data_IF_220462894489
#
_entry.id   IF_220462894489
#
_cell.length_a   1.000
_cell.length_b   1.000
_cell.length_c   1.000
_cell.angle_alpha   90.00
_cell.angle_beta   90.00
_cell.angle_gamma   90.00
#
_symmetry.space_group_name_H-M   'P 1'
#
loop_
_entity.id
_entity.type
_entity.pdbx_description
1 polymer ?
#
# COMPACT_ATOMS: atom_id res chain seq x y z
N UNK A 1 22.81 -2.80 -21.60
CA UNK A 1 21.68 -1.78 -21.24
C UNK A 1 20.97 -2.13 -19.89
N UNK A 2 21.01 -1.79 -19.12
CA UNK A 2 20.32 -2.51 -17.66
C UNK A 2 19.03 -2.39 -18.04
N UNK A 3 18.08 -3.21 -18.40
CA UNK A 3 16.93 -3.05 -18.69
C UNK A 3 15.99 -2.87 -17.10
N UNK A 4 16.80 -3.17 -16.07
CA UNK A 4 16.35 -3.05 -14.54
C UNK A 4 15.84 -1.77 -14.39
N UNK A 5 16.48 -0.08 -14.67
CA UNK A 5 16.28 0.80 -14.26
C UNK A 5 14.88 1.32 -14.47
N UNK A 6 14.11 0.37 -15.74
CA UNK A 6 12.90 1.40 -16.30
C UNK A 6 11.63 0.10 -16.43
N UNK A 7 11.12 -0.59 -15.13
CA UNK A 7 10.49 -1.68 -14.63
C UNK A 7 9.46 -0.20 -13.97
N UNK A 8 8.27 -0.41 -13.85
CA UNK A 8 7.09 0.32 -13.18
C UNK A 8 7.20 0.11 -12.27
N UNK A 9 7.59 0.55 -11.05
CA UNK A 9 8.00 0.53 -10.04
C UNK A 9 6.56 0.51 -8.96
N UNK A 10 6.38 -0.42 -8.03
CA UNK A 10 5.39 -0.65 -7.17
C UNK A 10 5.99 -1.03 -5.86
N UNK A 11 5.30 -0.10 -4.97
CA UNK A 11 5.62 -0.49 -3.52
C UNK A 11 4.78 -1.66 -2.97
N UNK A 12 3.37 -2.01 -3.13
CA UNK A 12 2.37 -2.87 -3.25
C UNK A 12 2.93 -4.41 -3.66
N UNK A 13 3.16 -5.28 -2.55
CA UNK A 13 3.39 -6.47 -2.67
C UNK A 13 2.81 -7.00 -3.77
N UNK A 14 1.72 -7.21 -3.10
CA UNK A 14 0.51 -7.78 -4.21
C UNK A 14 0.66 -7.58 -5.73
N UNK A 15 1.03 -6.48 -6.20
CA UNK A 15 1.37 -5.64 -7.72
C UNK A 15 2.67 -6.81 -8.14
N UNK A 16 3.82 -7.04 -7.62
CA UNK A 16 4.61 -7.52 -8.09
C UNK A 16 4.67 -8.83 -8.24
N UNK A 17 3.64 -9.71 -7.57
CA UNK A 17 3.50 -10.68 -8.05
C UNK A 17 2.31 -10.46 -8.81
N UNK A 18 2.77 -10.86 -9.84
CA UNK A 18 2.03 -10.99 -11.25
C UNK A 18 1.44 -12.56 -10.81
N UNK A 19 -0.02 -12.33 -10.82
CA UNK A 19 -0.84 -13.61 -9.96
C UNK A 19 -0.86 -14.79 -10.64
N UNK A 20 -0.87 -14.38 -12.37
CA UNK A 20 -0.48 -15.31 -12.76
C UNK A 20 1.23 -16.54 -13.23
N UNK A 21 2.15 -15.50 -12.56
CA UNK A 21 3.03 -16.50 -11.93
C UNK A 21 3.17 -16.88 -10.65
N UNK A 22 2.12 -16.18 -9.68
CA UNK A 22 2.01 -16.83 -8.15
C UNK A 22 1.34 -18.20 -8.22
N UNK A 23 0.18 -18.51 -9.33
CA UNK A 23 -0.89 -19.23 -9.35
C UNK A 23 0.31 -20.78 -9.42
N UNK A 24 1.38 -20.71 -10.39
CA UNK A 24 1.91 -21.84 -10.55
C UNK A 24 3.36 -22.51 -9.28
N UNK A 25 3.16 -21.72 -9.20
CA UNK A 25 4.31 -22.27 -7.57
C UNK A 25 3.25 -22.73 -6.12
N UNK A 26 3.53 -24.27 -6.58
CA UNK A 26 2.78 -25.09 -5.25
C UNK A 26 3.34 -24.72 -3.85
N UNK A 27 4.23 -23.64 -3.34
CA UNK A 27 4.31 -23.56 -2.38
C UNK A 27 4.18 -22.31 -1.39
N UNK A 28 4.22 -21.45 -2.49
CA UNK A 28 3.13 -20.16 -2.02
C UNK A 28 1.94 -20.50 -1.33
N UNK A 29 0.98 -19.83 -0.46
CA UNK A 29 0.08 -20.28 0.18
C UNK A 29 -0.62 -18.69 0.19
N UNK A 30 -2.01 -18.65 -0.79
CA UNK A 30 -2.94 -17.85 -1.09
C UNK A 30 -4.10 -18.32 -0.35
N UNK A 31 -4.90 -17.75 0.49
CA UNK A 31 -5.83 -17.77 1.39
C UNK A 31 -6.42 -16.57 1.30
N UNK A 32 -8.08 -16.57 0.28
CA UNK A 32 -8.97 -15.36 0.35
C UNK A 32 -9.94 -15.41 1.49
N UNK A 33 -10.59 -14.26 2.30
CA UNK A 33 -11.46 -14.78 3.11
C UNK A 33 -11.96 -13.12 3.59
N UNK A 34 -13.20 -13.47 3.64
CA UNK A 34 -14.20 -12.44 3.54
C UNK A 34 -14.69 -11.79 5.01
N UNK A 35 -14.63 -10.48 5.58
CA UNK A 35 -14.96 -10.15 6.89
C UNK A 35 -15.93 -8.97 6.70
N UNK A 36 -16.95 -9.83 6.58
CA UNK A 36 -18.49 -8.59 6.49
C UNK A 36 -18.79 -8.45 4.94
N UNK A 37 -18.07 -7.62 4.68
CA UNK A 37 -18.04 -7.09 3.08
C UNK A 37 -16.58 -6.66 2.46
N UNK A 38 -15.85 -6.43 3.23
CA UNK A 38 -14.08 -6.97 3.00
C UNK A 38 -13.22 -7.50 2.77
N UNK A 39 -12.62 -7.48 1.47
CA UNK A 39 -12.21 -8.77 0.98
C UNK A 39 -10.62 -9.00 1.45
N UNK A 40 -10.54 -9.70 2.42
CA UNK A 40 -8.70 -10.04 2.45
C UNK A 40 -8.81 -11.11 2.45
N UNK A 41 -7.04 -10.98 1.34
CA UNK A 41 -6.24 -12.11 0.88
C UNK A 41 -5.11 -11.79 1.64
N UNK A 42 -4.59 -13.58 2.17
CA UNK A 42 -3.32 -13.66 2.62
C UNK A 42 -2.73 -14.42 1.89
N UNK A 43 -1.30 -13.90 1.59
CA UNK A 43 -0.04 -14.59 0.92
C UNK A 43 0.69 -14.88 2.18
N UNK A 44 1.27 -16.42 2.04
CA UNK A 44 2.41 -16.33 2.25
C UNK A 44 3.42 -16.55 1.53
N UNK A 45 4.68 -16.63 1.76
CA UNK A 45 5.95 -16.55 0.68
C UNK A 45 7.07 -17.46 1.81
N UNK A 46 6.89 -19.03 1.22
CA UNK A 46 8.33 -19.77 1.92
C UNK A 46 9.62 -18.54 1.26
N UNK A 47 10.79 -19.27 2.33
CA UNK A 47 12.34 -18.65 1.71
C UNK A 47 12.82 -19.39 1.31
N UNK A 48 12.30 -20.66 0.30
CA UNK A 48 12.87 -20.93 -0.79
C UNK A 48 12.12 -20.53 -2.25
N UNK A 49 11.18 -19.85 -1.57
CA UNK A 49 10.75 -19.22 -3.02
C UNK A 49 11.05 -17.44 -3.25
N UNK A 50 10.99 -16.89 -2.30
CA UNK A 50 11.52 -15.58 -2.08
C UNK A 50 12.57 -14.95 -3.13
N UNK A 51 13.49 -15.43 -2.97
CA UNK A 51 14.57 -14.95 -3.92
C UNK A 51 14.64 -14.98 -5.20
N UNK A 52 13.73 -16.32 -5.83
CA UNK A 52 13.02 -16.17 -6.73
C UNK A 52 12.35 -15.59 -7.62
N UNK A 53 11.15 -15.10 -6.91
CA UNK A 53 10.49 -14.41 -7.07
C UNK A 53 10.73 -12.65 -6.85
N UNK A 54 11.68 -12.51 -6.08
CA UNK A 54 12.55 -11.01 -5.78
C UNK A 54 11.70 -10.16 -5.13
N UNK A 55 11.53 -11.03 -4.09
CA UNK A 55 10.70 -10.64 -2.75
C UNK A 55 10.74 -11.20 -1.41
N UNK A 56 10.86 -10.56 -0.21
CA UNK A 56 11.40 -11.33 0.22
C UNK A 56 10.15 -11.98 1.30
N UNK A 57 10.40 -13.62 2.13
CA UNK A 57 10.04 -14.97 2.38
C UNK A 57 9.28 -13.43 3.46
N UNK A 58 7.84 -14.39 3.94
CA UNK A 58 7.13 -13.48 4.96
C UNK A 58 5.61 -13.71 4.59
N UNK A 59 4.45 -12.66 5.53
CA UNK A 59 3.06 -12.85 5.50
C UNK A 59 2.70 -11.59 4.87
N UNK A 60 2.35 -11.52 3.93
CA UNK A 60 1.66 -10.03 3.23
C UNK A 60 0.14 -10.52 2.99
N UNK A 61 -0.74 -9.19 4.47
CA UNK A 61 -1.87 -9.37 3.88
C UNK A 61 -2.86 -8.39 2.94
N UNK A 62 -3.23 -8.26 2.58
CA UNK A 62 -4.15 -7.23 1.57
C UNK A 62 -5.73 -7.14 1.91
N UNK A 63 -6.12 -5.84 2.38
CA UNK A 63 -7.52 -5.48 2.76
C UNK A 63 -8.08 -4.94 1.74
N UNK A 64 -8.56 -5.26 1.03
CA UNK A 64 -9.49 -4.67 -0.23
C UNK A 64 -10.65 -3.07 0.43
N UNK A 65 -10.64 -2.21 0.21
CA UNK A 65 -11.60 -1.44 1.40
C UNK A 65 -12.48 -0.30 0.01
N UNK A 66 -12.03 -0.91 -0.88
CA UNK A 66 -13.45 -0.68 -2.01
C UNK A 66 -14.62 -0.21 -2.00
N UNK A 67 -14.93 -1.91 -0.77
CA UNK A 67 -16.10 -1.39 -0.48
C UNK A 67 -16.95 -0.51 0.48
N UNK A 68 -15.74 0.65 0.96
CA UNK A 68 -15.92 1.84 1.60
C UNK A 68 -17.08 2.68 0.83
N UNK A 69 -18.12 2.99 1.30
CA UNK A 69 -18.94 4.06 0.76
C UNK A 69 -18.40 5.49 1.37
N UNK A 70 -18.22 6.52 0.10
CA UNK A 70 -17.41 7.65 1.31
C UNK A 70 -18.41 8.23 2.24
N UNK A 71 -18.87 8.64 3.79
CA UNK A 71 -19.38 9.12 4.66
C UNK A 71 -20.05 7.90 5.36
N UNK A 72 -19.52 6.60 4.98
CA UNK A 72 -20.64 5.51 5.81
C UNK A 72 -19.49 5.35 7.19
N UNK A 73 -20.05 6.27 8.52
CA UNK A 73 -19.25 5.67 9.36
C UNK A 73 -19.04 4.13 9.94
N UNK A 74 -20.11 3.61 9.80
CA UNK A 74 -20.68 1.46 9.60
C UNK A 74 -19.41 1.10 9.51
N UNK A 75 -19.08 1.42 8.29
CA UNK A 75 -18.55 0.89 7.20
C UNK A 75 -16.96 1.35 7.37
N UNK A 76 -16.51 2.51 8.25
CA UNK A 76 -14.99 2.64 8.57
C UNK A 76 -14.68 1.73 10.16
N UNK A 77 -16.12 1.59 10.95
CA UNK A 77 -15.96 0.47 12.05
C UNK A 77 -15.32 -0.82 11.72
N UNK A 78 -16.46 -1.26 10.49
CA UNK A 78 -15.49 -2.68 10.06
C UNK A 78 -14.67 -2.85 9.54
N UNK A 79 -14.21 -1.68 8.37
CA UNK A 79 -12.66 -1.86 8.50
C UNK A 79 -11.69 -1.95 9.17
N UNK A 80 -11.90 -1.30 10.02
CA UNK A 80 -11.14 -0.98 11.35
C UNK A 80 -10.60 -2.20 11.97
N UNK A 81 -12.08 -3.41 12.24
CA UNK A 81 -12.16 -4.59 12.74
C UNK A 81 -11.34 -5.44 11.93
N UNK A 82 -11.73 -5.19 10.39
CA UNK A 82 -10.92 -6.06 9.46
C UNK A 82 -9.73 -6.16 9.84
N UNK A 83 -8.93 -4.90 10.09
CA UNK A 83 -7.54 -4.62 10.13
C UNK A 83 -6.60 -4.70 11.06
N UNK A 84 -7.94 -4.61 11.99
CA UNK A 84 -7.25 -4.84 13.60
C UNK A 84 -7.28 -6.46 13.39
N UNK A 85 -7.84 -7.44 13.13
CA UNK A 85 -7.65 -8.95 12.80
C UNK A 85 -6.46 -9.20 11.85
N UNK A 86 -6.17 -8.46 11.04
CA UNK A 86 -4.79 -8.77 10.22
C UNK A 86 -3.57 -8.41 11.07
N UNK A 87 -3.75 -6.97 11.36
CA UNK A 87 -2.80 -6.60 12.89
C UNK A 87 -2.56 -8.15 13.60
N UNK A 88 -3.24 -8.63 14.56
CA UNK A 88 -3.18 -9.64 15.63
C UNK A 88 -2.94 -10.66 15.09
N UNK A 89 -3.37 -11.36 13.53
CA UNK A 89 -2.57 -12.13 12.84
C UNK A 89 -1.26 -12.11 12.64
N UNK A 90 -0.62 -10.99 12.51
CA UNK A 90 1.16 -10.66 12.22
C UNK A 90 1.47 -11.01 13.23
N UNK A 91 0.88 -10.20 14.25
CA UNK A 91 1.73 -10.06 15.63
C UNK A 91 1.89 -11.52 16.11
N UNK A 92 0.75 -12.30 16.08
CA UNK A 92 0.84 -13.75 16.52
C UNK A 92 1.90 -14.49 15.69
N UNK A 93 1.75 -14.37 14.97
CA UNK A 93 2.96 -14.88 13.32
C UNK A 93 4.32 -14.68 13.93
N UNK A 94 4.85 -13.34 14.46
CA UNK A 94 5.62 -13.02 14.55
C UNK A 94 6.13 -13.63 16.30
N UNK A 95 4.99 -13.89 16.77
CA UNK A 95 5.24 -14.16 18.81
C UNK A 95 5.62 -13.33 19.29
N UNK A 96 4.89 -11.85 19.03
CA UNK A 96 4.30 -10.68 19.63
C UNK A 96 3.52 -10.77 20.20
N UNK A 97 3.67 -10.03 22.01
CA UNK A 97 2.70 -9.83 22.56
C UNK A 97 2.25 -8.47 23.32
N UNK A 98 1.94 -7.77 22.48
CA UNK A 98 1.88 -6.42 22.98
C UNK A 98 1.81 -5.97 24.60
N UNK A 99 1.14 -7.06 25.10
CA UNK A 99 1.01 -6.60 26.39
C UNK A 99 2.32 -6.76 28.07
N UNK A 100 3.10 -7.30 26.96
CA UNK A 100 4.40 -8.08 27.78
C UNK A 100 5.82 -7.23 27.00
N UNK A 101 5.63 -6.52 25.82
CA UNK A 101 6.34 -5.93 25.16
C UNK A 101 6.11 -4.69 24.80
N UNK A 102 7.73 -4.22 24.43
CA UNK A 102 7.62 -2.64 24.46
C UNK A 102 7.68 -2.32 22.98
N UNK A 103 6.82 -1.32 22.42
CA UNK A 103 6.14 -1.25 20.84
C UNK A 103 6.72 0.13 20.80
N UNK A 104 6.79 -0.12 19.03
CA UNK A 104 7.35 1.59 19.14
C UNK A 104 6.62 1.49 17.16
N UNK A 105 5.99 2.16 17.40
CA UNK A 105 5.04 3.14 16.00
C UNK A 105 6.02 4.20 15.47
N UNK A 106 5.97 3.95 14.05
CA UNK A 106 6.87 4.85 12.98
C UNK A 106 5.93 5.55 11.97
N UNK A 107 5.71 6.64 12.09
CA UNK A 107 5.42 7.25 10.54
C UNK A 107 5.71 7.37 10.00
N UNK A 108 5.94 6.97 8.46
CA UNK A 108 7.30 7.82 7.59
C UNK A 108 6.61 8.36 6.94
N UNK A 109 7.35 9.12 5.98
CA UNK A 109 6.64 9.66 4.97
C UNK A 109 6.61 11.85 5.32
N UNK A 110 6.36 12.75 4.53
CA UNK A 110 6.58 13.92 4.77
C UNK A 110 4.79 14.88 4.81
N UNK A 111 5.02 14.87 6.09
CA UNK A 111 3.66 15.84 6.31
C UNK A 111 3.17 16.73 5.65
N UNK A 112 4.02 17.43 4.94
CA UNK A 112 3.70 18.86 4.33
C UNK A 112 3.79 18.60 2.61
N UNK A 113 3.26 17.17 2.04
CA UNK A 113 2.62 16.47 0.94
C UNK A 113 1.44 15.46 0.86
N UNK A 114 0.56 15.85 1.20
CA UNK A 114 -0.82 15.70 1.49
C UNK A 114 -0.88 13.96 1.06
N UNK A 115 -0.26 13.37 -0.25
CA UNK A 115 -0.31 12.24 -0.28
C UNK A 115 0.45 11.28 0.76
N UNK A 116 1.60 11.59 0.95
CA UNK A 116 2.79 10.81 1.58
C UNK A 116 2.59 11.19 3.09
N UNK A 117 1.50 12.05 3.69
CA UNK A 117 1.26 12.24 5.00
C UNK A 117 0.86 11.23 5.75
N UNK A 118 0.51 10.28 5.75
CA UNK A 118 -0.21 9.19 5.92
C UNK A 118 0.44 8.78 7.14
N UNK A 119 1.74 8.47 7.27
CA UNK A 119 2.55 7.55 8.34
C UNK A 119 2.42 8.85 9.68
N UNK A 120 2.45 9.83 9.66
CA UNK A 120 2.78 11.33 10.49
C UNK A 120 1.15 11.41 10.81
N UNK A 121 0.39 11.56 9.90
CA UNK A 121 -1.14 11.63 10.76
C UNK A 121 -1.59 11.21 11.77
N UNK A 122 -1.55 9.39 10.92
CA UNK A 122 -1.51 8.13 11.70
C UNK A 122 -0.63 8.05 13.40
N UNK A 123 0.40 8.63 13.42
CA UNK A 123 1.18 8.78 14.78
C UNK A 123 0.22 9.76 15.68
N UNK A 124 -0.28 10.99 14.95
CA UNK A 124 -0.88 11.87 15.74
C UNK A 124 -1.83 10.72 16.23
N UNK A 125 -2.59 10.10 15.71
CA UNK A 125 -4.12 9.50 16.17
C UNK A 125 -3.81 8.16 17.07
N UNK A 126 -2.82 7.95 17.28
CA UNK A 126 -3.12 6.68 17.99
C UNK A 126 -2.52 6.69 19.70
N UNK A 127 -2.84 6.04 20.09
CA UNK A 127 -2.90 5.99 21.94
C UNK A 127 -1.22 5.98 22.07
N UNK A 128 -0.40 6.83 22.45
CA UNK A 128 0.53 6.53 23.09
C UNK A 128 0.86 6.50 24.50
N UNK A 129 1.54 5.65 25.20
CA UNK A 129 1.27 4.90 26.59
C UNK A 129 2.43 5.07 27.58
N UNK A 130 3.80 5.21 26.70
CA UNK A 130 4.96 5.02 27.28
C UNK A 130 5.47 5.86 28.58
N UNK A 131 4.95 6.88 28.29
CA UNK A 131 4.92 8.05 29.51
C UNK A 131 4.36 8.01 30.32
N UNK A 132 3.25 6.90 30.59
CA UNK A 132 2.40 6.35 31.71
C UNK A 132 3.26 5.80 32.49
N UNK A 133 3.75 4.49 31.94
CA UNK A 133 4.98 3.36 32.37
C UNK A 133 6.58 4.14 33.09
N UNK A 134 6.69 5.54 32.62
CA UNK A 134 7.79 5.69 33.42
C UNK A 134 7.55 6.44 34.17
N UNK A 135 6.15 7.47 34.35
CA UNK A 135 5.96 7.98 35.32
C UNK A 135 5.29 7.24 36.90
N UNK A 136 4.34 6.59 36.68
CA UNK A 136 3.42 5.52 37.61
C UNK A 136 2.86 4.60 36.90
N UNK A 137 4.37 3.60 36.87
CA UNK A 137 3.94 2.22 36.88
C UNK A 137 2.20 1.67 37.15
N UNK A 138 2.33 1.87 38.25
CA UNK A 138 1.76 1.29 39.20
C UNK A 138 0.29 1.23 39.24
N UNK A 139 -0.12 2.15 38.62
CA UNK A 139 -1.46 3.00 38.34
C UNK A 139 -2.02 2.70 37.02
N UNK A 140 -0.89 2.36 36.04
CA UNK A 140 -1.47 1.68 34.39
C UNK A 140 -2.70 0.67 34.49
N UNK A 141 -3.85 0.88 33.88
CA UNK A 141 -4.86 -0.45 34.24
C UNK A 141 -4.12 -1.57 33.11
N UNK A 142 -4.65 -2.29 33.76
CA UNK A 142 -4.70 -3.88 32.53
C UNK A 142 -4.85 -3.34 31.47
N UNK A 143 -4.40 -3.94 30.62
CA UNK A 143 -4.76 -4.29 29.04
C UNK A 143 -4.44 -2.92 28.41
N UNK A 144 -3.69 -1.89 28.64
CA UNK A 144 -2.89 -0.94 28.21
C UNK A 144 -1.28 -1.29 28.01
N UNK A 145 -0.96 -1.77 26.60
CA UNK A 145 0.74 -1.83 26.69
C UNK A 145 1.41 -0.90 26.61
N UNK A 146 2.69 -0.56 26.57
CA UNK A 146 3.72 0.30 26.65
C UNK A 146 4.09 0.49 25.03
N UNK A 147 3.42 1.81 24.81
CA UNK A 147 3.65 2.13 23.14
C UNK A 147 4.46 3.41 23.00
N UNK A 148 5.49 3.56 22.71
CA UNK A 148 5.99 4.63 21.76
C UNK A 148 5.35 5.13 20.32
N UNK A 149 5.33 6.58 19.98
CA UNK A 149 5.37 6.38 18.56
C UNK A 149 6.15 7.99 17.96
N UNK A 150 7.02 7.76 16.83
CA UNK A 150 7.27 8.82 16.38
C UNK A 150 6.86 9.38 14.60
N UNK A 151 7.36 10.11 14.16
CA UNK A 151 7.14 10.80 12.85
C UNK A 151 8.47 10.95 12.49
N UNK A 152 9.89 10.76 12.08
CA UNK A 152 10.81 11.14 12.03
C UNK A 152 10.74 11.73 10.74
N UNK A 153 9.93 12.23 9.49
CA UNK A 153 9.87 13.00 8.82
C UNK A 153 10.93 12.19 7.21
N UNK A 154 11.01 13.04 6.78
CA UNK A 154 12.02 13.01 5.38
C UNK A 154 13.71 13.56 5.48
N UNK A 155 14.51 12.90 5.21
CA UNK A 155 15.82 13.54 5.30
C UNK A 155 15.78 15.28 4.45
N UNK A 156 15.25 14.89 3.75
CA UNK A 156 15.53 16.37 3.29
C UNK A 156 14.76 17.52 4.03
N UNK A 157 13.83 17.38 5.35
CA UNK A 157 13.69 18.33 6.64
C UNK A 157 14.39 18.35 7.72
N UNK A 158 14.97 16.88 7.88
CA UNK A 158 15.55 16.24 8.92
C UNK A 158 17.33 16.64 8.73
N UNK A 159 18.19 16.44 7.87
CA UNK A 159 19.14 15.72 6.75
C UNK A 159 19.88 15.17 7.87
N UNK A 160 18.91 13.63 8.47
CA UNK A 160 19.28 12.51 9.06
C UNK A 160 18.38 11.33 8.02
N UNK A 161 18.94 10.37 7.79
CA UNK A 161 17.89 9.83 7.15
C UNK A 161 16.94 8.97 8.15
N UNK A 162 15.94 8.37 7.70
CA UNK A 162 15.06 7.76 8.73
C UNK A 162 15.28 6.85 9.51
N UNK A 163 15.57 5.83 8.48
CA UNK A 163 16.67 4.45 9.32
C UNK A 163 17.43 4.67 10.46
N UNK A 164 18.42 6.01 10.30
CA UNK A 164 19.44 6.14 11.16
C UNK A 164 18.49 6.35 12.58
N UNK A 165 17.55 7.17 12.86
CA UNK A 165 16.70 8.13 13.58
C UNK A 165 16.00 6.94 13.91
N UNK A 166 15.50 6.04 13.79
CA UNK A 166 14.80 4.95 13.79
C UNK A 166 15.59 3.96 14.85
N UNK A 167 16.84 3.44 13.96
CA UNK A 167 17.49 2.72 14.96
C UNK A 167 18.12 3.48 16.48
N UNK A 168 18.72 4.38 16.45
CA UNK A 168 18.91 5.15 16.92
C UNK A 168 18.21 5.31 18.43
N UNK A 169 16.43 5.19 18.20
CA UNK A 169 15.34 5.45 18.81
C UNK A 169 15.32 3.88 19.57
N UNK A 170 15.27 2.88 18.58
CA UNK A 170 15.13 1.36 18.85
C UNK A 170 16.21 1.19 19.78
N UNK A 171 17.52 1.53 19.68
CA UNK A 171 18.40 0.76 20.72
C UNK A 171 18.37 1.68 22.02
N UNK A 172 18.11 2.91 21.95
CA UNK A 172 18.02 3.74 23.12
C UNK A 172 16.94 3.57 24.05
N UNK A 173 15.96 3.35 23.92
CA UNK A 173 14.49 3.02 24.27
C UNK A 173 14.63 1.62 24.54
N UNK A 174 15.08 0.26 24.36
CA UNK A 174 14.79 -1.07 24.35
C UNK A 174 13.83 -1.38 23.99
N UNK A 175 13.35 -1.12 22.26
CA UNK A 175 11.91 -1.85 21.80
C UNK A 175 12.32 -2.85 21.68
N UNK A 176 10.91 -3.86 21.92
CA UNK A 176 11.06 -4.87 21.24
C UNK A 176 10.63 -5.68 19.98
N UNK A 177 9.35 -4.60 19.62
CA UNK A 177 8.98 -4.72 18.03
C UNK A 177 8.63 -3.23 17.35
N UNK A 178 8.44 -3.22 16.25
CA UNK A 178 8.12 -1.97 15.70
C UNK A 178 7.09 -1.96 14.48
N UNK A 179 6.21 -1.21 14.97
CA UNK A 179 5.08 -1.06 13.38
C UNK A 179 5.39 0.08 12.92
N UNK A 180 5.48 0.21 11.54
CA UNK A 180 6.03 1.39 10.73
C UNK A 180 4.39 1.34 9.73
N UNK A 181 3.93 2.62 9.41
CA UNK A 181 3.21 3.17 8.71
C UNK A 181 3.66 3.57 7.82
N UNK A 182 3.56 3.63 6.48
CA UNK A 182 3.97 4.21 5.33
C UNK A 182 2.70 4.64 3.72
N UNK A 183 3.09 5.54 3.33
CA UNK A 183 2.54 5.96 2.16
C UNK A 183 3.05 4.89 1.01
N UNK A 184 2.57 4.51 0.18
CA UNK A 184 3.25 3.76 -0.78
C UNK A 184 2.66 3.95 -2.50
N UNK A 185 3.90 3.63 -3.41
CA UNK A 185 3.05 3.74 -4.78
C UNK A 185 2.13 2.65 -5.24
N UNK A 186 1.34 2.57 -6.08
CA UNK A 186 0.58 1.73 -6.59
C UNK A 186 1.17 1.71 -7.96
N UNK A 187 1.17 0.55 -8.84
CA UNK A 187 1.43 0.04 -10.23
C UNK A 187 -0.30 0.52 -10.74
N UNK A 188 -1.88 0.44 -10.36
CA UNK A 188 -2.62 0.75 -11.15
C UNK A 188 -3.16 1.66 -10.07
N UNK A 189 -4.34 2.53 -10.99
CA UNK A 189 -5.15 3.66 -10.80
C UNK A 189 -6.15 2.81 -10.17
N UNK A 190 -6.30 1.68 -10.30
CA UNK A 190 -7.95 1.24 -9.53
C UNK A 190 -7.40 0.51 -8.25
N UNK A 191 -6.33 0.56 -7.44
CA UNK A 191 -5.93 0.21 -6.60
C UNK A 191 -5.93 1.39 -5.41
N UNK A 192 -5.65 2.78 -5.87
CA UNK A 192 -4.95 4.35 -4.95
C UNK A 192 -6.17 4.20 -3.72
N UNK A 193 -5.75 4.64 -3.20
CA UNK A 193 -6.29 4.60 -1.80
C UNK A 193 -7.59 3.56 -1.63
N UNK A 194 -7.95 2.30 -1.88
CA UNK A 194 -8.11 1.47 -2.10
C UNK A 194 -7.87 -0.09 -1.66
N UNK A 195 -6.82 0.10 -1.01
CA UNK A 195 -6.18 -1.47 -0.39
C UNK A 195 -5.40 -1.09 1.01
N UNK A 196 -5.29 -1.62 1.83
CA UNK A 196 -4.11 -1.57 2.82
C UNK A 196 -3.46 -2.94 2.92
N UNK A 197 -1.95 -2.88 2.89
CA UNK A 197 -1.00 -3.92 2.92
C UNK A 197 -0.55 -4.25 4.17
N UNK A 198 -0.36 -5.25 5.07
CA UNK A 198 0.37 -5.92 5.91
C UNK A 198 1.56 -6.82 5.54
N UNK A 199 2.32 -6.61 6.33
CA UNK A 199 3.36 -7.87 6.17
C UNK A 199 4.53 -7.56 7.50
N UNK A 200 5.10 -8.65 7.60
CA UNK A 200 6.30 -8.72 8.43
C UNK A 200 7.56 -8.86 7.94
N UNK A 201 8.04 -8.96 6.49
CA UNK A 201 8.87 -8.43 5.87
C UNK A 201 9.56 -7.37 6.13
N UNK A 202 9.39 -6.53 6.10
CA UNK A 202 9.49 -4.68 6.52
C UNK A 202 8.82 -3.89 5.03
N UNK A 203 9.43 -2.79 5.35
CA UNK A 203 9.67 -1.91 4.44
C UNK A 203 10.72 -1.03 3.64
N UNK A 204 10.46 -1.13 2.49
CA UNK A 204 11.66 -0.01 1.72
C UNK A 204 10.97 1.33 1.66
N UNK A 205 11.10 2.58 2.23
CA UNK A 205 10.79 3.52 2.01
C UNK A 205 10.86 4.36 0.68
N UNK A 206 10.19 4.95 -0.65
CA UNK A 206 10.43 5.33 -1.67
C UNK A 206 10.74 4.83 -2.81
N UNK A 207 10.71 3.65 -2.62
CA UNK A 207 11.15 2.32 -3.62
C UNK A 207 9.98 2.75 -4.52
N UNK A 208 8.79 3.06 -4.98
CA UNK A 208 7.99 3.33 -5.75
C UNK A 208 8.12 4.87 -6.54
N UNK A 209 8.62 5.52 -6.23
CA UNK A 209 9.33 7.02 -6.03
C UNK A 209 10.48 7.10 -6.81
N UNK A 210 11.36 6.30 -7.37
CA UNK A 210 12.56 6.20 -7.62
C UNK A 210 13.59 6.27 -6.73
N UNK A 211 13.40 6.46 -5.25
CA UNK A 211 14.60 6.07 -3.97
C UNK A 211 14.99 4.99 -3.32
N UNK A 212 15.96 4.52 -3.29
CA UNK A 212 16.49 3.97 -2.98
C UNK A 212 16.66 4.04 -1.38
N UNK A 213 15.91 4.45 -0.23
CA UNK A 213 16.24 4.08 0.40
C UNK A 213 16.60 3.16 1.62
N UNK A 214 17.39 2.90 2.73
CA UNK A 214 17.33 2.05 3.44
C UNK A 214 16.32 1.77 4.24
N UNK A 215 15.88 0.02 4.17
CA UNK A 215 15.04 -0.42 4.52
C UNK A 215 14.69 -0.63 5.73
N UNK A 216 13.58 -0.75 5.93
CA UNK A 216 12.87 -1.08 7.59
C UNK A 216 12.60 -2.44 7.82
N UNK A 217 13.71 -3.05 8.12
CA UNK A 217 13.27 -4.39 8.01
C UNK A 217 13.96 -5.26 9.44
N UNK A 218 13.77 -6.22 9.64
CA UNK A 218 14.08 -7.37 10.98
C UNK A 218 15.23 -7.73 10.38
N UNK A 219 15.66 -7.90 9.22
CA UNK A 219 17.10 -7.78 8.94
C UNK A 219 18.06 -6.87 9.04
N UNK A 220 17.50 -5.59 8.88
CA UNK A 220 18.43 -4.29 9.26
C UNK A 220 18.21 -3.84 10.27
N UNK A 221 17.57 -3.97 11.11
CA UNK A 221 17.27 -3.69 12.59
C UNK A 221 17.13 -4.46 13.87
N UNK A 222 17.38 -5.76 13.38
CA UNK A 222 17.21 -6.57 14.49
C UNK A 222 16.08 -7.17 15.44
N UNK A 223 14.71 -6.62 15.29
CA UNK A 223 13.84 -6.75 15.81
C UNK A 223 12.40 -6.82 14.63
N UNK A 224 11.35 -7.87 15.12
CA UNK A 224 10.59 -7.85 14.46
C UNK A 224 9.76 -6.40 14.22
N UNK A 225 9.60 -6.64 12.61
CA UNK A 225 8.74 -5.17 11.90
C UNK A 225 7.71 -5.24 11.12
N UNK A 226 6.86 -4.57 11.76
CA UNK A 226 5.59 -4.71 11.07
C UNK A 226 5.07 -3.76 10.26
N UNK A 227 4.92 -3.91 8.63
CA UNK A 227 4.76 -2.44 7.74
C UNK A 227 3.10 -2.58 7.40
N UNK A 228 2.78 -1.31 7.67
CA UNK A 228 1.43 -1.39 6.94
C UNK A 228 1.87 0.27 5.90
N UNK A 229 0.84 -0.42 4.92
CA UNK A 229 1.27 -0.03 3.27
C UNK A 229 0.19 0.51 2.59
N UNK A 230 -0.30 1.57 2.67
CA UNK A 230 -1.61 2.30 1.77
C UNK A 230 -1.06 3.14 0.53
N UNK A 231 -1.38 2.34 -0.91
CA UNK A 231 -0.73 2.84 -1.95
C UNK A 231 -2.01 4.42 -2.45
N UNK A 232 -0.96 5.68 -2.32
CA UNK A 232 -2.01 6.79 -2.24
C UNK A 232 -1.33 7.68 -3.54
N UNK A 233 -0.32 7.34 -4.29
CA UNK A 233 0.10 7.58 -5.50
C UNK A 233 0.22 7.08 -6.43
N UNK A 234 0.62 7.09 -7.70
CA UNK A 234 1.00 6.25 -8.85
C UNK A 234 1.60 7.35 -10.06
N UNK A 235 2.62 6.92 -10.44
CA UNK A 235 3.38 7.20 -11.41
C UNK A 235 2.75 7.99 -12.95
N UNK A 236 2.82 9.13 -13.06
CA UNK A 236 2.71 9.57 -14.37
C UNK A 236 2.69 8.69 -15.53
N UNK A 237 3.66 8.04 -15.68
CA UNK A 237 3.69 7.32 -16.76
C UNK A 237 2.83 6.17 -16.53
N UNK A 238 2.91 5.51 -15.62
CA UNK A 238 1.75 4.50 -15.39
C UNK A 238 0.40 4.86 -15.51
N UNK A 239 0.07 6.14 -15.32
CA UNK A 239 -1.47 7.16 -16.07
C UNK A 239 -1.37 7.18 -17.30
N UNK A 240 -0.36 7.37 -17.85
CA UNK A 240 0.18 7.59 -19.50
C UNK A 240 -0.71 6.28 -20.11
N UNK A 241 0.32 5.59 -19.97
CA UNK A 241 0.05 4.14 -20.46
C UNK A 241 -1.28 3.24 -20.07
N UNK A 242 -1.97 3.52 -19.09
CA UNK A 242 -3.03 2.98 -18.47
C UNK A 242 -4.41 3.58 -19.49
N UNK A 243 -4.16 4.63 -19.90
CA UNK A 243 -4.89 5.98 -20.38
C UNK A 243 -5.30 5.49 -22.18
N UNK A 244 -3.90 5.21 -22.42
CA UNK A 244 -3.18 4.92 -24.11
C UNK A 244 -4.09 3.37 -23.81
N UNK A 245 -3.81 2.36 -22.94
CA UNK A 245 -4.60 0.96 -23.08
C UNK A 245 -6.13 0.96 -23.25
N UNK A 246 -6.94 2.09 -22.59
CA UNK A 246 -8.16 2.53 -22.18
C UNK A 246 -8.75 2.79 -23.25
N UNK A 247 -8.14 3.65 -24.09
CA UNK A 247 -8.48 4.33 -25.38
C UNK A 247 -8.37 3.19 -26.22
N UNK A 248 -7.37 2.24 -26.22
CA UNK A 248 -7.33 1.32 -27.11
C UNK A 248 -8.49 0.23 -27.04
N UNK A 249 -9.15 0.08 -25.72
CA UNK A 249 -9.76 -0.88 -25.34
C UNK A 249 -11.59 -0.45 -25.86
N UNK A 250 -11.46 0.87 -25.41
CA UNK A 250 -12.72 1.44 -26.14
C UNK A 250 -13.21 1.44 -27.68
N UNK A 251 -11.95 1.72 -28.23
CA UNK A 251 -12.18 1.81 -29.95
C UNK A 251 -12.40 0.32 -29.98
N UNK A 252 -12.01 -0.43 -29.46
CA UNK A 252 -12.46 -1.83 -29.87
C UNK A 252 -13.44 -2.51 -29.96
N UNK A 253 -14.31 -1.84 -28.58
CA UNK A 253 -15.34 -2.21 -28.18
C UNK A 253 -16.34 -1.03 -28.92
N UNK A 254 -16.15 -0.30 -29.69
CA UNK A 254 -16.67 0.71 -30.59
C UNK A 254 -17.00 0.22 -31.82
N UNK A 255 -16.12 -0.25 -32.43
CA UNK A 255 -15.62 -1.18 -33.59
C UNK A 255 -16.33 -2.38 -33.75
N UNK A 256 -17.04 -2.86 -32.53
CA UNK A 256 -17.22 -4.58 -32.25
C UNK A 256 -19.23 -4.52 -31.93
N UNK A 257 -19.19 -3.10 -31.34
CA UNK A 257 -20.64 -2.47 -31.09
C UNK A 257 -21.07 -2.43 -32.33
N UNK A 258 -22.26 -2.87 -32.90
CA UNK A 258 -23.00 -2.95 -34.04
C UNK A 258 -23.87 -2.19 -34.12
N UNK A 259 -23.62 -0.80 -34.73
CA UNK A 259 -24.25 0.34 -34.90
C UNK A 259 -26.10 0.02 -35.17
N UNK A 260 -26.52 0.45 -33.82
CA UNK A 260 -28.34 0.95 -33.83
C UNK A 260 -28.28 2.15 -34.28
N UNK A 261 -29.37 2.45 -35.41
CA UNK A 261 -29.49 3.57 -35.35
C UNK A 261 -29.80 4.81 -34.58
N UNK A 262 -30.51 4.75 -33.04
CA UNK A 262 -31.01 5.48 -32.18
C UNK A 262 -29.19 5.36 -31.11
N UNK A 263 -28.17 5.21 -31.07
CA UNK A 263 -27.37 5.37 -30.27
C UNK A 263 -26.55 6.62 -30.17
N UNK A 264 -26.32 7.16 -32.02
CA UNK A 264 -26.14 8.67 -32.34
C UNK A 264 -26.58 10.06 -31.78
N UNK A 265 -27.58 10.01 -30.61
CA UNK A 265 -28.33 11.07 -30.04
C UNK A 265 -28.03 10.85 -28.42
N UNK A 266 -26.97 10.13 -28.31
CA UNK A 266 -26.53 9.89 -26.57
C UNK A 266 -25.24 10.11 -26.16
N UNK A 267 -24.73 11.82 -25.94
CA UNK A 267 -23.54 12.07 -25.66
C UNK A 267 -23.25 12.04 -24.24
N UNK A 268 -23.91 10.65 -23.55
CA UNK A 268 -22.99 10.53 -22.13
C UNK A 268 -22.19 10.04 -22.33
N UNK A 269 -21.65 10.39 -20.90
CA UNK A 269 -20.05 9.91 -20.61
C UNK A 269 -20.91 8.39 -20.15
N UNK A 270 -20.96 7.57 -20.62
CA UNK A 270 -21.03 5.94 -20.37
C UNK A 270 -20.46 5.31 -19.48
N UNK A 271 -20.82 5.04 -18.13
CA UNK A 271 -19.35 4.38 -17.20
C UNK A 271 -19.36 3.07 -17.90
N UNK A 272 -18.47 2.75 -18.97
CA UNK A 272 -18.28 1.91 -19.42
C UNK A 272 -17.34 1.12 -18.83
N UNK A 273 -18.00 -0.24 -18.24
CA UNK A 273 -17.12 -1.10 -17.59
C UNK A 273 -15.75 -1.79 -18.43
N UNK A 274 -14.91 -1.02 -18.77
CA UNK A 274 -14.15 -1.31 -19.31
C UNK A 274 -12.72 -2.93 -18.55
N UNK A 275 -13.18 -3.38 -17.66
CA UNK A 275 -12.54 -4.12 -16.59
C UNK A 275 -12.28 -5.76 -17.70
N UNK A 276 -13.17 -6.06 -18.64
CA UNK A 276 -12.84 -6.80 -19.64
C UNK A 276 -12.96 -6.98 -20.33
N UNK A 277 -12.55 -5.82 -21.08
CA UNK A 277 -12.41 -5.10 -22.15
C UNK A 277 -11.17 -5.89 -23.12
N UNK A 278 -11.39 -6.33 -24.08
CA UNK A 278 -10.34 -6.74 -25.33
C UNK A 278 -9.42 -5.76 -25.88
N UNK A 279 -8.19 -6.25 -25.99
CA UNK A 279 -7.37 -5.00 -26.91
C UNK A 279 -7.86 -4.81 -28.12
N UNK A 280 -7.45 -3.95 -29.36
CA UNK A 280 -7.74 -4.32 -30.42
C UNK A 280 -6.48 -4.97 -31.12
N UNK A 281 -7.04 -5.81 -32.32
CA UNK A 281 -6.20 -6.84 -32.96
C UNK A 281 -5.01 -6.24 -33.56
N UNK A 282 -3.79 -6.15 -33.45
CA UNK A 282 -2.55 -5.64 -34.19
C UNK A 282 -2.66 -4.61 -35.15
N UNK A 283 -3.39 -5.47 -36.19
CA UNK A 283 -3.71 -4.18 -37.39
C UNK A 283 -4.21 -3.05 -37.17
N UNK A 284 -5.24 -3.26 -35.99
CA UNK A 284 -6.19 -1.83 -35.74
C UNK A 284 -5.12 -1.16 -35.02
N UNK A 285 -4.58 -1.60 -33.59
CA UNK A 285 -3.73 -0.81 -33.27
C UNK A 285 -2.52 0.19 -33.67
N UNK A 286 -2.44 -0.30 -34.82
CA UNK A 286 -1.08 0.15 -35.72
C UNK A 286 -2.09 1.45 -36.38
N UNK A 287 -3.22 0.90 -36.98
CA UNK A 287 -3.74 2.08 -37.67
C UNK A 287 -4.09 3.23 -36.87
N UNK A 288 -4.28 3.07 -35.61
CA UNK A 288 -4.70 4.35 -34.52
C UNK A 288 -3.53 4.95 -34.03
N UNK A 289 -2.24 4.06 -33.67
CA UNK A 289 -0.78 4.10 -33.00
C UNK A 289 -0.05 4.64 -33.77
N UNK A 290 0.09 4.01 -35.49
CA UNK A 290 1.30 3.70 -35.75
C UNK A 290 2.06 2.99 -35.38
N UNK A 291 3.73 3.25 -35.71
CA UNK A 291 4.77 2.28 -35.14
C UNK A 291 4.65 2.20 -33.40
N UNK A 292 4.16 3.33 -32.52
CA UNK A 292 4.06 2.79 -31.37
C UNK A 292 3.25 1.99 -30.92
N UNK A 293 1.96 1.97 -31.64
CA UNK A 293 1.23 0.82 -31.59
C UNK A 293 1.80 -0.94 -31.25
N UNK A 294 2.62 -1.03 -31.79
CA UNK A 294 3.53 -2.17 -32.28
C UNK A 294 4.72 -2.25 -31.15
N UNK A 295 5.12 -1.14 -30.37
CA UNK A 295 5.94 -1.58 -29.60
C UNK A 295 5.64 -2.25 -28.40
N UNK A 296 6.62 -3.44 -27.60
CA UNK A 296 6.30 -4.49 -26.44
C UNK A 296 5.81 -3.57 -25.43
N UNK A 297 5.01 -3.89 -24.13
CA UNK A 297 4.79 -2.45 -23.35
C UNK A 297 5.76 -2.29 -22.56
N UNK A 298 6.62 -3.30 -22.32
CA UNK A 298 8.11 -2.48 -21.79
C UNK A 298 8.80 -1.42 -23.08
N UNK A 299 8.88 -1.58 -23.46
CA UNK A 299 9.34 -0.56 -24.81
C UNK A 299 8.36 0.93 -24.82
N UNK A 300 7.06 0.86 -24.80
CA UNK A 300 6.03 1.93 -24.75
C UNK A 300 6.19 2.35 -23.12
N UNK A 301 6.60 1.94 -22.02
CA UNK A 301 7.02 2.39 -20.75
C UNK A 301 7.98 3.50 -20.78
N UNK A 302 9.29 2.55 -21.38
CA UNK A 302 10.49 3.92 -21.79
C UNK A 302 10.22 4.60 -22.46
N UNK A 303 9.09 4.35 -23.44
CA UNK A 303 9.49 5.94 -24.29
C UNK A 303 8.27 6.28 -23.45
N UNK A 304 7.67 6.48 -22.53
CA UNK A 304 6.61 7.00 -22.17
C UNK A 304 7.78 7.77 -21.11
N UNK A 305 8.39 7.13 -20.18
CA UNK A 305 9.38 7.59 -19.43
C UNK A 305 10.45 8.91 -20.06
N UNK A 306 10.68 8.37 -21.18
CA UNK A 306 11.67 9.39 -21.94
C UNK A 306 11.24 10.77 -22.39
N UNK A 307 9.56 10.33 -22.82
CA UNK A 307 8.95 11.93 -22.95
C UNK A 307 8.46 12.38 -21.83
N UNK A 308 8.04 12.00 -20.58
CA UNK A 308 8.28 12.90 -19.56
C UNK A 308 9.17 13.13 -18.59
N UNK A 309 9.86 12.65 -18.59
CA UNK A 309 11.68 12.68 -18.11
C UNK A 309 12.07 13.56 -18.61
N UNK A 310 12.36 14.39 -19.85
CA UNK A 310 13.22 15.55 -20.34
C UNK A 310 13.71 16.38 -19.09
N UNK A 311 12.24 17.36 -18.69
CA UNK A 311 12.73 18.32 -17.80
C UNK A 311 13.38 17.68 -16.51
N UNK A 312 13.26 16.56 -16.18
CA UNK A 312 13.68 15.91 -14.68
C UNK A 312 12.42 16.14 -13.75
N UNK A 313 11.25 15.81 -14.01
CA UNK A 313 10.52 15.68 -13.14
C UNK A 313 9.66 14.34 -12.57
N UNK A 314 10.02 13.73 -11.68
CA UNK A 314 9.41 12.34 -11.18
C UNK A 314 7.83 12.99 -10.99
N UNK A 315 6.92 12.83 -11.53
CA UNK A 315 5.38 13.39 -11.61
C UNK A 315 4.73 12.26 -10.87
N UNK A 316 3.72 12.98 -9.70
CA UNK A 316 2.86 11.10 -8.87
C UNK A 316 1.60 12.08 -9.27
N UNK A 317 0.75 11.27 -9.47
CA UNK A 317 -0.57 11.41 -9.60
C UNK A 317 -1.61 11.10 -8.81
N UNK A 318 -2.23 11.62 -7.73
CA UNK A 318 -3.16 11.04 -6.78
C UNK A 318 -5.05 11.77 -6.82
N UNK A 319 -5.90 11.30 -6.55
CA UNK A 319 -7.12 11.88 -6.77
C UNK A 319 -7.10 13.11 -5.95
N UNK A 320 -7.97 13.93 -6.75
CA UNK A 320 -8.52 15.52 -6.50
C UNK A 320 -8.61 15.40 -4.49
N UNK A 321 -9.84 14.72 -4.06
CA UNK A 321 -10.35 14.26 -2.82
C UNK A 321 -9.35 13.59 -1.99
N UNK A 322 -7.86 13.46 -2.31
CA UNK A 322 -7.09 12.40 -1.40
C UNK A 322 -7.03 13.00 0.13
N UNK A 323 -7.26 14.19 0.02
CA UNK A 323 -6.94 14.71 1.48
C UNK A 323 -8.60 13.74 2.46
N UNK A 324 -9.67 13.86 1.88
CA UNK A 324 -10.37 13.06 2.80
C UNK A 324 -10.08 11.16 2.71
N UNK A 325 -9.34 11.20 1.84
CA UNK A 325 -9.14 9.10 1.61
C UNK A 325 -8.17 9.32 2.73
N UNK A 326 -7.49 10.52 2.72
CA UNK A 326 -6.39 10.34 3.93
C UNK A 326 -6.62 10.63 5.35
N UNK A 327 -7.67 11.40 5.94
CA UNK A 327 -8.54 11.07 6.79
C UNK A 327 -9.82 10.30 7.31
N UNK A 328 -9.74 9.38 6.27
CA UNK A 328 -10.31 8.14 6.71
C UNK A 328 -10.00 7.10 6.52
N UNK A 329 -8.89 6.84 6.18
CA UNK A 329 -7.48 5.80 6.31
C UNK A 329 -6.31 6.17 7.20
N UNK A 330 -6.43 7.30 7.82
CA UNK A 330 -5.78 7.36 8.82
C UNK A 330 -6.80 7.14 10.45
N UNK A 331 -7.95 7.70 10.48
CA UNK A 331 -8.77 6.75 11.30
C UNK A 331 -8.67 5.62 11.56
N UNK A 332 -9.54 4.68 10.58
CA UNK A 332 -8.87 3.16 10.04
C UNK A 332 -7.62 2.59 10.73
N UNK A 333 -6.35 3.00 10.42
CA UNK A 333 -5.59 2.90 10.47
C UNK A 333 -4.93 2.84 12.19
N UNK A 334 -5.01 3.80 12.82
CA UNK A 334 -4.44 4.25 14.27
C UNK A 334 -5.42 3.66 14.59
N UNK A 335 -6.80 3.61 14.78
CA UNK A 335 -8.09 2.99 15.27
C UNK A 335 -7.74 1.17 15.03
N UNK A 336 -7.66 0.60 14.18
CA UNK A 336 -6.78 -0.69 14.31
C UNK A 336 -5.68 -1.05 15.00
N UNK A 337 -4.77 -0.34 14.52
CA UNK A 337 -3.41 0.07 15.72
C UNK A 337 -3.99 -0.73 17.75
N UNK A 338 -4.77 1.04 17.81
CA UNK A 338 -4.92 0.98 18.81
C UNK A 338 -5.69 -0.16 19.74
N UNK A 339 -7.01 -0.77 19.15
CA UNK A 339 -7.39 -2.11 18.87
C UNK A 339 -6.71 -3.58 19.26
N UNK A 340 -5.70 -3.44 18.13
CA UNK A 340 -4.58 -4.74 18.42
C UNK A 340 -3.73 -4.23 19.66
N UNK A 341 -3.31 -3.05 19.95
CA UNK A 341 -2.82 -3.18 21.05
C UNK A 341 -2.99 -2.99 22.08
N UNK A 342 -4.31 -2.07 22.60
CA UNK A 342 -4.51 -1.94 23.73
C UNK A 342 -5.95 -3.00 23.94
N UNK A 343 -5.78 -3.72 24.82
CA UNK A 343 -6.75 -4.71 24.88
C UNK A 343 -7.56 -4.36 25.40
N UNK A 344 -7.76 -2.85 26.06
CA UNK A 344 -8.70 -2.42 26.72
C UNK A 344 -9.82 -1.60 25.48
N UNK A 345 -9.28 -1.32 24.52
CA UNK A 345 -9.68 -0.28 23.80
C UNK A 345 -10.81 -1.60 22.66
N UNK A 346 -9.93 -2.62 22.24
CA UNK A 346 -11.08 -4.06 22.05
C UNK A 346 -12.04 -4.06 22.71
N UNK A 347 -13.05 -4.04 22.87
CA UNK A 347 -14.21 -4.49 23.23
C UNK A 347 -14.49 -6.08 23.42
N UNK A 348 -13.66 -6.90 23.44
CA UNK A 348 -14.42 -8.34 23.07
C UNK A 348 -15.13 -8.62 21.97
N UNK A 349 -14.09 -7.30 20.52
CA UNK A 349 -15.49 -7.63 19.24
C UNK A 349 -14.65 -8.49 18.39
N UNK A 350 -13.06 -8.68 18.74
CA UNK A 350 -12.21 -9.53 18.19
C UNK A 350 -11.86 -9.94 18.85
N UNK A 351 -12.31 -11.21 18.99
CA UNK A 351 -12.05 -12.66 20.42
C UNK A 351 -11.18 -13.61 19.17
#
# INVERSE_FOLDING_TARGET
MELDKFRIRTDLAFEALDLEKAEGVPEIINDEFEHDKFIIKRTIIPESVGEKLGRKPGIYFCLDTTAIKTHDHDDLVKCEEALSLIIKEVLKAENINPSRQKGLLVGLGNINVTPDALGPLVMDNVIVTRHMFILNPEEVSEGISEISAIAPGVMGTTGIETYDITEAIINKIEVDYVIVVDALAAKAVSRVNKTIQVTNTGISPGSGVGNSRKELSKEMIGIPVIAIGVPTVVDAVTIAHDTIDLMLKYFNQKLNEKETPGQKLVFAPEKIDMTNAQQPEEKYTKEFLGDFGLLIPEEKIQLLQEVLTPNGYNLMVTPKEIDIDIENLTRVISGAIDRTLHTIVDNGIVS
#
